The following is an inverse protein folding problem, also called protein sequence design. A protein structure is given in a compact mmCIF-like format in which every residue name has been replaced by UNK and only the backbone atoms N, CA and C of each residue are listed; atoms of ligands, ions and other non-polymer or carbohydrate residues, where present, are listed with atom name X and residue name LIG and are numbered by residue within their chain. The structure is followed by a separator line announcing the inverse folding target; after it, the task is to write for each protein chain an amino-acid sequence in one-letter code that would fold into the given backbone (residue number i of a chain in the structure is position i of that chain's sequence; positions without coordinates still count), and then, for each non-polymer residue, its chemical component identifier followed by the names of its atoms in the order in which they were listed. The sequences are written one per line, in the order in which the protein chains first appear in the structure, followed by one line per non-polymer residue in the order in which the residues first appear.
data_IF_895775773635
#
_entry.id   IF_895775773635
#
_cell.length_a   1.000
_cell.length_b   1.000
_cell.length_c   1.000
_cell.angle_alpha   90.00
_cell.angle_beta   90.00
_cell.angle_gamma   90.00
#
_symmetry.space_group_name_H-M   'P 1'
#
loop_
_entity.id
_entity.type
_entity.pdbx_description
1 polymer ?
#
# COMPACT_ATOMS: atom_id res chain seq x y z
N UNK A 1 4.87 -5.20 10.22
CA UNK A 1 4.85 -4.84 9.08
C UNK A 1 6.61 -5.34 8.80
N UNK A 2 7.59 -6.17 7.87
CA UNK A 2 8.50 -6.44 7.71
C UNK A 2 9.23 -5.58 7.24
N UNK A 3 8.58 -4.48 7.32
CA UNK A 3 9.83 -3.49 6.54
C UNK A 3 9.48 -1.87 6.54
N UNK A 4 10.42 -0.82 6.68
CA UNK A 4 9.21 0.51 6.91
C UNK A 4 10.03 1.14 6.03
N UNK A 5 8.74 2.50 5.60
CA UNK A 5 8.99 3.42 4.73
C UNK A 5 10.22 4.32 5.17
N UNK A 6 10.69 4.71 4.32
CA UNK A 6 12.54 5.76 4.47
C UNK A 6 11.80 6.89 3.40
N UNK A 7 11.61 7.79 4.06
CA UNK A 7 10.83 8.79 3.25
C UNK A 7 9.32 8.78 2.61
N UNK A 8 9.01 9.24 1.77
CA UNK A 8 7.22 9.57 1.15
C UNK A 8 7.64 8.53 -0.32
N UNK A 9 6.01 8.63 -0.33
CA UNK A 9 5.42 7.49 -1.37
C UNK A 9 5.10 8.36 -2.65
N UNK A 10 5.82 8.32 -3.72
CA UNK A 10 6.12 8.73 -4.95
C UNK A 10 5.33 8.22 -5.87
N UNK A 11 4.57 8.70 -6.73
CA UNK A 11 4.28 8.56 -8.53
C UNK A 11 3.22 7.57 -7.77
N UNK A 12 2.12 8.15 -7.30
CA UNK A 12 0.96 7.17 -6.54
C UNK A 12 -0.34 7.27 -7.75
N UNK A 13 -0.46 6.16 -7.94
CA UNK A 13 -1.73 5.75 -9.04
C UNK A 13 -2.91 4.91 -8.19
N UNK A 14 -4.07 4.88 -8.72
CA UNK A 14 -4.93 3.94 -8.41
C UNK A 14 -4.61 2.26 -9.32
N UNK A 15 -4.56 1.52 -8.62
CA UNK A 15 -4.76 0.11 -9.03
C UNK A 15 -6.17 -0.58 -9.48
N UNK A 16 -7.05 -0.10 -8.33
CA UNK A 16 -8.49 -0.15 -8.53
C UNK A 16 -9.41 0.25 -7.37
N UNK A 17 -10.82 0.29 -7.60
CA UNK A 17 -11.63 1.58 -7.27
C UNK A 17 -12.92 1.06 -6.69
N UNK A 18 -13.63 0.68 -5.34
CA UNK A 18 -14.78 0.28 -5.25
C UNK A 18 -14.46 -1.08 -5.58
N UNK A 19 -15.39 -1.41 -6.16
CA UNK A 19 -15.93 -3.04 -6.09
C UNK A 19 -15.09 -3.82 -7.36
N UNK A 20 -14.01 -2.85 -7.86
CA UNK A 20 -13.41 -3.24 -8.93
C UNK A 20 -12.06 -4.23 -7.46
N UNK A 21 -12.16 -4.27 -6.58
CA UNK A 21 -11.03 -4.38 -5.37
C UNK A 21 -11.63 -5.96 -5.02
N UNK A 22 -11.10 -6.82 -5.30
CA UNK A 22 -11.25 -8.05 -4.47
C UNK A 22 -11.72 -8.06 -3.66
N UNK A 23 -10.80 -7.35 -2.50
CA UNK A 23 -10.90 -7.70 -1.00
C UNK A 23 -11.72 -6.40 -0.38
N UNK A 24 -12.80 -5.79 -1.11
CA UNK A 24 -14.01 -5.06 -0.22
C UNK A 24 -14.28 -5.31 0.53
N UNK A 25 -15.43 -6.37 0.43
CA UNK A 25 -15.98 -7.08 1.84
C UNK A 25 -14.88 -7.08 3.33
N UNK A 26 -14.17 -7.67 2.51
CA UNK A 26 -12.75 -7.67 3.95
C UNK A 26 -12.10 -6.68 4.58
N UNK A 27 -12.28 -5.53 3.51
CA UNK A 27 -11.54 -3.98 4.25
C UNK A 27 -12.64 -3.68 5.05
N UNK A 28 -14.33 -3.61 4.39
CA UNK A 28 -15.31 -3.34 5.23
C UNK A 28 -15.42 -4.02 6.11
N UNK A 29 -15.27 -5.00 7.01
CA UNK A 29 -15.64 -5.74 7.89
C UNK A 29 -14.42 -5.42 8.88
N UNK A 30 -13.12 -5.38 8.67
CA UNK A 30 -12.14 -5.07 8.97
C UNK A 30 -11.88 -3.56 9.44
N UNK A 31 -12.26 -2.60 8.75
CA UNK A 31 -11.54 -1.36 8.96
C UNK A 31 -12.90 -0.38 8.49
N UNK A 32 -13.57 -0.44 8.13
CA UNK A 32 -15.07 -0.14 7.96
C UNK A 32 -15.74 0.67 6.78
N UNK A 33 -16.17 0.87 6.63
CA UNK A 33 -17.28 1.23 5.08
C UNK A 33 -16.73 2.72 4.86
N UNK A 34 -16.55 2.67 3.28
CA UNK A 34 -15.66 3.73 2.95
C UNK A 34 -15.54 3.92 1.63
N UNK A 35 -15.24 4.65 0.59
CA UNK A 35 -14.74 4.94 -0.69
C UNK A 35 -13.54 3.60 -0.33
N UNK A 36 -13.10 3.00 -0.53
CA UNK A 36 -12.08 2.09 -0.51
C UNK A 36 -11.37 2.23 -2.08
N UNK A 37 -9.93 2.47 -1.94
CA UNK A 37 -9.16 2.25 -3.48
C UNK A 37 -8.21 1.33 -3.11
N UNK A 38 -7.37 0.68 -4.38
CA UNK A 38 -5.96 -0.03 -4.05
C UNK A 38 -5.74 0.63 -4.93
N UNK A 39 -4.13 1.21 -3.79
CA UNK A 39 -2.96 2.07 -4.61
C UNK A 39 -1.89 1.70 -4.94
N UNK A 40 -0.75 1.53 -5.55
CA UNK A 40 0.73 1.39 -6.07
C UNK A 40 1.31 2.99 -6.09
N UNK A 41 2.91 2.81 -5.13
CA UNK A 41 3.70 3.88 -5.55
C UNK A 41 4.83 3.54 -5.15
N UNK A 42 5.88 4.42 -5.72
CA UNK A 42 7.45 4.19 -5.66
C UNK A 42 7.97 4.48 -4.26
N UNK A 43 8.68 4.25 -3.56
CA UNK A 43 9.55 4.60 -2.28
C UNK A 43 10.88 3.86 -1.78
N UNK A 44 11.30 4.34 -1.34
CA UNK A 44 12.22 3.48 -0.56
C UNK A 44 12.08 2.99 0.54
N UNK A 45 12.23 1.96 1.10
CA UNK A 45 12.46 1.23 2.08
C UNK A 45 13.38 0.48 2.62
N UNK A 46 13.21 0.25 4.03
CA UNK A 46 14.47 -0.49 4.77
C UNK A 46 13.62 -2.04 5.09
N UNK A 47 14.54 -2.81 4.74
CA UNK A 47 13.90 -4.54 4.69
C UNK A 47 14.80 -4.74 6.55
N UNK A 48 14.00 -5.62 6.83
CA UNK A 48 14.84 -6.36 8.11
C UNK A 48 15.99 -6.33 8.62
N UNK A 49 16.92 -6.68 7.02
CA UNK A 49 18.31 -6.92 7.46
C UNK A 49 18.95 -5.55 7.27
N UNK A 50 18.11 -4.43 7.55
CA UNK A 50 18.75 -2.81 7.45
C UNK A 50 18.61 -2.62 6.35
N UNK A 51 19.04 -3.09 4.91
CA UNK A 51 19.33 -2.09 3.45
C UNK A 51 18.08 -1.85 3.09
N UNK A 52 18.58 -0.86 2.43
CA UNK A 52 17.64 0.37 1.96
C UNK A 52 17.66 -0.13 0.68
N UNK A 53 15.99 -0.31 0.01
CA UNK A 53 15.86 -0.42 -1.33
C UNK A 53 14.82 0.53 -1.81
N UNK A 54 14.61 0.64 -3.18
CA UNK A 54 13.90 1.39 -3.85
C UNK A 54 12.90 0.50 -4.35
N UNK A 55 11.73 0.16 -4.48
CA UNK A 55 10.44 -0.44 -4.41
C UNK A 55 9.36 0.02 -4.85
N UNK A 56 8.18 -0.53 -5.35
CA UNK A 56 6.95 -0.46 -5.60
C UNK A 56 6.03 -1.21 -4.48
N UNK A 57 5.28 -0.08 -4.06
CA UNK A 57 4.65 -0.40 -2.71
C UNK A 57 2.71 -0.43 -3.14
N UNK A 58 2.36 -1.08 -2.58
CA UNK A 58 0.91 -1.24 -2.73
C UNK A 58 -0.20 -0.91 -1.29
N UNK A 59 -1.12 -0.66 -1.01
CA UNK A 59 -1.76 -0.12 -0.17
C UNK A 59 -3.19 -0.02 -0.34
N UNK A 60 -4.06 -0.38 1.11
CA UNK A 60 -5.86 0.11 0.26
C UNK A 60 -6.15 1.42 1.32
N UNK A 61 -6.84 2.24 1.05
CA UNK A 61 -7.05 3.56 1.74
C UNK A 61 -8.46 3.82 1.54
N UNK A 62 -9.24 4.26 2.56
CA UNK A 62 -10.18 5.23 2.02
C UNK A 62 -9.92 6.58 3.41
N UNK A 63 -10.90 7.50 2.49
CA UNK A 63 -10.88 8.72 3.23
C UNK A 63 -11.34 8.76 4.68
N UNK A 64 -11.00 9.34 5.98
CA UNK A 64 -11.44 9.04 6.90
C UNK A 64 -10.48 7.59 7.79
N UNK A 65 -10.45 6.73 6.91
CA UNK A 65 -9.71 5.75 7.39
C UNK A 65 -8.05 5.24 7.26
N UNK A 66 -7.34 5.96 6.28
CA UNK A 66 -6.14 5.83 5.97
C UNK A 66 -5.58 4.81 5.47
N UNK A 67 -4.33 4.30 5.35
CA UNK A 67 -3.37 3.45 4.57
C UNK A 67 -3.41 2.60 5.61
N UNK A 68 -4.12 1.69 4.63
CA UNK A 68 -4.39 0.21 5.33
C UNK A 68 -3.41 -0.98 4.62
N UNK A 69 -2.83 -1.77 5.33
CA UNK A 69 -1.72 -3.30 4.43
C UNK A 69 -1.26 -2.96 3.85
N UNK A 70 -0.06 -1.86 3.29
CA UNK A 70 1.23 -1.44 3.01
C UNK A 70 2.09 -2.58 2.51
N UNK A 71 2.33 -3.15 1.46
CA UNK A 71 3.05 -3.90 1.35
C UNK A 71 3.86 -3.72 0.19
N UNK A 72 5.40 -4.59 -0.31
CA UNK A 72 6.08 -4.11 -0.89
C UNK A 72 5.71 -5.45 -2.24
N UNK A 73 5.83 -4.86 -3.42
CA UNK A 73 5.64 -5.76 -4.81
C UNK A 73 6.74 -6.31 -5.18
N UNK A 74 7.11 -7.51 -4.92
CA UNK A 74 8.57 -7.73 -5.70
C UNK A 74 8.51 -8.42 -7.44
N UNK A 75 9.75 -8.48 -7.65
CA UNK A 75 11.10 -8.19 -7.42
C UNK A 75 11.29 -6.27 -6.95
N UNK A 76 12.08 -5.84 -5.97
CA UNK A 76 13.29 -4.76 -5.85
C UNK A 76 13.16 -4.07 -6.90
N UNK A 77 13.52 -2.59 -7.28
CA UNK A 77 13.23 -1.52 -8.21
C UNK A 77 14.89 -1.14 -8.22
N UNK A 78 15.62 -1.87 -7.10
CA UNK A 78 17.15 -1.25 -7.68
C UNK A 78 17.99 -2.74 -6.85
#
# INVERSE_FOLDING_TARGET
MDFELVGPVRDIEPIALGRAIRELARLRRRYGRGRWRKLKGIARVRLIDGTIHTAEVHWYEAHGIGRKELKIKFPLLD
#
